data_IF_567367281690
#
_entry.id   IF_567367281690
#
_cell.length_a   1.000
_cell.length_b   1.000
_cell.length_c   1.000
_cell.angle_alpha   90.00
_cell.angle_beta   90.00
_cell.angle_gamma   90.00
#
_symmetry.space_group_name_H-M   'P 1'
#
loop_
_entity.id
_entity.type
_entity.pdbx_description
1 polymer ?
#
# COMPACT_ATOMS: atom_id res chain seq x y z
N UNK A 1 -35.85 50.79 49.21
CA UNK A 1 -34.17 50.21 48.88
C UNK A 1 -34.34 48.70 48.70
N UNK A 2 -33.20 48.58 48.20
CA UNK A 2 -32.75 47.29 47.07
C UNK A 2 -32.23 46.57 47.03
N UNK A 3 -32.64 45.53 47.03
CA UNK A 3 -32.53 44.15 47.29
C UNK A 3 -31.30 43.16 47.30
N UNK A 4 -29.92 44.68 47.74
CA UNK A 4 -28.99 43.73 47.49
C UNK A 4 -27.58 44.65 48.11
N UNK A 5 -26.42 43.69 48.22
CA UNK A 5 -25.67 44.45 49.35
C UNK A 5 -24.04 43.55 49.14
N UNK A 6 -22.68 44.75 49.10
CA UNK A 6 -21.48 44.63 49.45
C UNK A 6 -20.80 44.09 50.79
N UNK A 7 -20.15 43.06 50.49
CA UNK A 7 -19.58 42.28 52.37
C UNK A 7 -18.14 42.69 52.24
N UNK A 8 -17.52 42.59 53.03
CA UNK A 8 -16.41 42.22 54.00
C UNK A 8 -16.49 41.47 55.35
N UNK A 9 -16.50 40.40 55.32
CA UNK A 9 -16.40 39.70 56.35
C UNK A 9 -15.16 39.02 57.31
N UNK A 10 -15.06 39.18 58.32
CA UNK A 10 -13.41 38.11 59.47
C UNK A 10 -14.30 37.23 60.59
N UNK A 11 -14.05 36.23 60.23
CA UNK A 11 -14.39 35.34 61.51
C UNK A 11 -13.35 34.99 61.74
N UNK A 12 -13.08 35.21 63.56
CA UNK A 12 -11.87 34.53 64.37
C UNK A 12 -11.92 33.90 65.03
N UNK A 13 -13.52 33.25 65.28
CA UNK A 13 -13.70 32.32 66.29
C UNK A 13 -13.04 30.89 66.48
N UNK A 14 -12.38 29.97 67.59
CA UNK A 14 -11.55 28.91 66.84
C UNK A 14 -12.56 28.09 66.45
N UNK A 15 -11.87 27.56 65.24
CA UNK A 15 -12.40 26.44 64.19
C UNK A 15 -14.46 27.18 63.80
N UNK A 16 -14.05 28.09 63.52
CA UNK A 16 -14.91 29.15 62.53
C UNK A 16 -14.38 29.82 61.83
N UNK A 17 -13.27 29.99 61.56
CA UNK A 17 -12.21 31.28 61.35
C UNK A 17 -12.83 31.31 59.80
N UNK A 18 -13.22 32.53 59.04
CA UNK A 18 -13.61 32.69 57.72
C UNK A 18 -13.26 33.78 57.43
N UNK A 19 -12.77 34.42 56.05
CA UNK A 19 -12.76 35.44 55.51
C UNK A 19 -13.67 35.64 54.11
N UNK A 20 -15.24 36.37 54.13
CA UNK A 20 -16.26 36.41 53.30
C UNK A 20 -15.80 37.59 52.85
N UNK A 21 -15.94 37.71 51.04
CA UNK A 21 -15.92 38.70 50.55
C UNK A 21 -17.16 38.86 49.35
N UNK A 22 -18.15 39.72 49.00
CA UNK A 22 -19.17 39.57 48.40
C UNK A 22 -19.45 41.05 47.72
N UNK A 23 -19.03 40.82 46.40
CA UNK A 23 -19.30 42.36 45.17
C UNK A 23 -20.81 41.98 44.98
N UNK A 24 -21.14 42.85 44.72
CA UNK A 24 -23.18 42.71 44.87
C UNK A 24 -23.13 42.69 43.13
N UNK A 25 -21.81 43.23 42.45
CA UNK A 25 -22.23 43.54 40.81
C UNK A 25 -20.57 43.57 40.23
N UNK A 26 -19.94 43.91 40.67
CA UNK A 26 -17.97 43.99 40.18
C UNK A 26 -17.30 43.92 41.34
N UNK A 27 -16.50 43.00 40.98
CA UNK A 27 -15.30 43.33 42.04
C UNK A 27 -13.51 42.90 41.01
N UNK A 28 -13.06 44.14 41.11
CA UNK A 28 -12.14 44.53 40.53
C UNK A 28 -10.66 44.34 41.54
N UNK A 29 -9.35 43.24 41.35
CA UNK A 29 -8.42 43.19 42.26
C UNK A 29 -7.27 43.69 41.21
N UNK A 30 -6.44 44.68 41.84
CA UNK A 30 -5.00 45.15 41.35
C UNK A 30 -3.80 44.37 42.21
N UNK A 31 -3.09 44.20 41.79
CA UNK A 31 -1.64 43.69 42.40
C UNK A 31 -0.85 43.84 41.52
N UNK A 32 -0.09 45.23 42.49
CA UNK A 32 1.38 45.80 41.61
C UNK A 32 2.43 44.98 41.73
N UNK A 33 2.69 43.91 42.62
CA UNK A 33 3.58 43.61 43.26
C UNK A 33 3.88 41.92 42.17
N UNK A 34 3.06 41.30 43.28
CA UNK A 34 3.08 40.24 43.16
C UNK A 34 1.53 39.19 44.04
N UNK A 35 0.95 38.11 43.57
CA UNK A 35 0.27 37.84 44.50
C UNK A 35 0.47 36.03 44.49
N UNK A 36 0.64 35.64 45.34
CA UNK A 36 0.89 34.34 46.07
C UNK A 36 -0.73 33.69 46.62
N UNK A 37 -1.26 32.30 45.99
CA UNK A 37 -2.03 31.71 46.49
C UNK A 37 -1.79 30.33 47.45
N UNK A 38 -2.01 29.97 48.22
CA UNK A 38 -1.49 28.33 48.88
C UNK A 38 -3.08 28.09 49.06
N UNK A 39 -3.47 26.83 48.74
CA UNK A 39 -4.72 26.42 49.17
C UNK A 39 -4.37 24.76 49.79
N UNK A 40 -4.78 24.99 50.79
CA UNK A 40 -4.32 23.80 51.83
C UNK A 40 -4.95 22.49 51.32
N UNK A 41 -6.02 22.53 50.91
CA UNK A 41 -6.77 21.57 50.76
C UNK A 41 -7.41 21.45 49.20
N UNK A 42 -8.60 21.75 49.04
CA UNK A 42 -9.44 22.12 47.50
C UNK A 42 -9.84 23.30 47.21
N UNK A 43 -9.30 24.13 45.86
CA UNK A 43 -9.78 25.00 45.06
C UNK A 43 -10.93 24.98 43.99
N UNK A 44 -12.17 25.12 44.36
CA UNK A 44 -13.01 24.92 43.59
C UNK A 44 -13.44 26.68 42.25
N UNK A 45 -13.30 26.41 41.57
CA UNK A 45 -13.57 28.02 40.79
C UNK A 45 -14.96 27.40 39.68
N UNK A 46 -16.02 28.50 39.78
CA UNK A 46 -17.40 28.47 38.83
C UNK A 46 -17.13 29.99 38.30
N UNK A 47 -17.16 29.44 36.61
CA UNK A 47 -17.29 30.89 36.06
C UNK A 47 -18.48 30.75 35.20
N UNK A 48 -19.80 31.36 35.30
CA UNK A 48 -20.97 31.25 34.87
C UNK A 48 -21.06 32.27 33.33
N UNK A 49 -19.83 32.72 33.05
CA UNK A 49 -19.60 33.18 31.59
C UNK A 49 -18.43 32.54 30.93
N UNK A 50 -17.76 33.53 29.95
CA UNK A 50 -16.30 33.45 29.55
C UNK A 50 -15.37 33.84 30.43
N UNK A 51 -13.88 32.85 30.27
CA UNK A 51 -13.07 33.40 30.35
C UNK A 51 -11.79 33.79 29.94
N UNK A 52 -11.02 34.58 30.11
CA UNK A 52 -9.60 35.05 29.21
C UNK A 52 -8.63 35.25 30.17
N UNK A 53 -7.84 34.60 29.57
CA UNK A 53 -6.45 34.25 30.64
C UNK A 53 -5.01 35.20 30.01
N UNK A 54 -4.26 35.92 30.27
CA UNK A 54 -3.20 36.29 28.90
C UNK A 54 -2.04 36.16 30.20
N UNK A 55 -1.02 35.42 30.10
CA UNK A 55 0.17 35.46 30.56
C UNK A 55 1.30 35.73 29.81
N UNK A 56 2.35 36.79 30.10
CA UNK A 56 3.12 37.31 29.04
C UNK A 56 4.53 36.95 29.25
N UNK A 57 5.18 35.76 30.17
CA UNK A 57 5.94 35.11 30.34
C UNK A 57 5.72 33.48 30.14
N UNK A 58 6.22 32.82 31.05
CA UNK A 58 5.65 31.26 31.33
C UNK A 58 4.74 31.14 32.05
N UNK A 59 3.82 30.19 31.61
CA UNK A 59 3.07 29.37 32.20
C UNK A 59 3.00 28.29 32.20
N UNK A 60 3.93 27.73 33.71
CA UNK A 60 3.93 26.45 34.37
C UNK A 60 2.83 25.65 34.91
N UNK A 61 2.39 24.42 34.57
CA UNK A 61 1.25 23.93 34.86
C UNK A 61 1.83 21.94 35.48
N UNK A 62 1.68 22.19 36.79
CA UNK A 62 1.97 20.49 37.44
C UNK A 62 1.26 19.99 37.73
N UNK A 63 0.78 18.73 37.30
CA UNK A 63 -0.15 18.03 37.80
C UNK A 63 0.00 17.15 38.59
N UNK A 64 0.15 16.58 39.70
CA UNK A 64 0.87 15.16 40.29
C UNK A 64 -0.13 14.41 39.74
N UNK A 65 -1.39 14.21 40.09
CA UNK A 65 -2.31 12.89 39.48
C UNK A 65 -2.90 13.52 37.92
N UNK A 66 -3.93 13.26 37.93
CA UNK A 66 -4.75 13.25 36.36
C UNK A 66 -5.35 14.38 36.20
N UNK A 67 -5.20 15.48 35.10
CA UNK A 67 -5.84 16.33 34.27
C UNK A 67 -6.96 15.47 33.71
N UNK A 68 -7.99 15.79 33.46
CA UNK A 68 -9.11 15.85 32.83
C UNK A 68 -9.64 17.28 31.88
N UNK A 69 -9.78 17.20 30.61
CA UNK A 69 -10.38 18.53 30.09
C UNK A 69 -11.28 17.75 29.29
N UNK A 70 -12.58 18.33 29.68
CA UNK A 70 -13.80 18.27 28.35
C UNK A 70 -13.98 19.66 27.85
N UNK A 71 -13.94 19.66 26.69
CA UNK A 71 -14.34 21.12 26.01
C UNK A 71 -15.52 20.61 24.65
N UNK A 72 -17.20 20.76 24.73
CA UNK A 72 -17.44 20.63 23.84
C UNK A 72 -17.83 21.17 22.48
N UNK A 73 -17.03 22.24 22.59
CA UNK A 73 -17.05 23.19 21.12
C UNK A 73 -15.46 22.81 20.89
N UNK A 74 -14.64 23.70 20.01
CA UNK A 74 -13.54 23.73 19.32
C UNK A 74 -12.56 24.41 20.26
N UNK A 75 -11.37 23.42 19.84
CA UNK A 75 -9.92 24.12 20.43
C UNK A 75 -8.81 23.97 19.86
N UNK A 76 -8.89 25.55 19.80
CA UNK A 76 -7.14 25.71 18.39
C UNK A 76 -6.73 26.19 19.17
N UNK A 77 -5.50 25.52 18.94
CA UNK A 77 -4.29 25.85 19.50
C UNK A 77 -3.03 26.79 18.51
N UNK A 78 -2.57 28.02 18.72
CA UNK A 78 -1.70 28.36 17.50
C UNK A 78 -0.65 28.74 18.12
N UNK A 79 0.53 27.69 17.65
CA UNK A 79 2.49 27.96 18.31
C UNK A 79 3.12 28.06 17.33
N UNK A 80 3.62 29.07 17.64
CA UNK A 80 4.42 29.87 16.84
C UNK A 80 6.24 28.93 16.54
N UNK A 81 6.17 28.81 18.16
CA UNK A 81 7.70 27.62 18.17
C UNK A 81 7.67 26.44 17.96
N UNK A 82 8.36 25.24 18.67
CA UNK A 82 8.43 24.27 18.71
C UNK A 82 7.00 23.71 19.64
N UNK A 83 6.36 22.66 19.51
CA UNK A 83 5.35 21.74 19.89
C UNK A 83 6.05 20.56 20.61
N UNK A 84 6.53 20.31 21.23
CA UNK A 84 6.90 18.71 21.91
C UNK A 84 6.02 18.27 23.03
N UNK A 85 5.47 17.14 22.49
CA UNK A 85 4.74 16.21 23.24
C UNK A 85 5.52 14.68 23.89
N UNK A 86 5.66 14.33 25.00
CA UNK A 86 6.37 13.11 25.54
C UNK A 86 4.89 12.38 26.09
N UNK A 87 4.77 10.83 25.84
CA UNK A 87 3.77 10.32 26.37
C UNK A 87 4.68 9.03 26.79
N UNK A 88 5.10 8.89 28.11
CA UNK A 88 5.91 7.51 28.92
C UNK A 88 5.32 6.78 28.94
N UNK A 89 4.20 6.27 28.73
CA UNK A 89 3.63 5.20 29.07
C UNK A 89 2.23 5.17 27.99
N UNK A 90 2.15 4.10 26.71
CA UNK A 90 1.14 4.22 25.83
C UNK A 90 -0.39 3.56 26.48
N UNK A 91 -0.96 3.70 26.28
CA UNK A 91 -2.24 3.16 26.27
C UNK A 91 -2.71 2.02 25.36
N UNK A 92 -2.95 0.83 26.70
CA UNK A 92 -2.78 -0.58 25.98
C UNK A 92 -3.54 -1.32 24.58
N UNK A 93 -4.90 -0.08 24.27
CA UNK A 93 -5.58 -0.40 23.19
C UNK A 93 -6.43 1.07 22.53
N UNK A 94 -5.93 1.35 21.52
CA UNK A 94 -6.78 2.63 21.16
C UNK A 94 -8.19 2.51 21.52
N UNK A 95 -8.88 3.26 21.95
CA UNK A 95 -10.57 3.36 22.24
C UNK A 95 -11.01 4.31 21.05
N UNK A 96 -11.76 4.02 20.12
CA UNK A 96 -12.68 4.32 19.30
C UNK A 96 -12.35 4.83 18.31
N UNK A 97 -13.34 4.99 17.23
CA UNK A 97 -13.10 5.69 15.79
C UNK A 97 -12.84 7.19 15.63
N UNK A 98 -12.40 8.02 15.86
CA UNK A 98 -12.38 9.21 15.11
C UNK A 98 -11.69 9.49 14.88
N UNK A 99 -11.51 10.32 13.80
CA UNK A 99 -10.70 10.69 12.59
C UNK A 99 -9.41 11.68 12.91
N UNK A 100 -8.85 11.46 13.39
CA UNK A 100 -7.25 12.44 13.61
C UNK A 100 -6.81 12.80 12.01
N UNK A 101 -6.75 13.81 11.52
CA UNK A 101 -6.11 14.49 10.28
C UNK A 101 -4.68 14.78 10.88
N UNK A 102 -3.76 14.31 10.46
CA UNK A 102 -2.25 15.26 10.10
C UNK A 102 -2.32 16.04 9.35
N UNK A 103 -2.14 17.36 9.23
CA UNK A 103 -2.10 17.93 8.04
C UNK A 103 -0.28 18.60 8.72
N UNK A 104 0.93 18.52 7.16
CA UNK A 104 1.97 19.22 7.70
C UNK A 104 1.96 20.04 6.23
N UNK A 105 2.11 21.16 6.33
CA UNK A 105 1.60 22.19 5.21
C UNK A 105 3.52 22.56 4.91
N UNK A 106 4.45 22.15 5.50
CA UNK A 106 5.66 21.93 5.35
C UNK A 106 6.90 20.96 6.05
N UNK A 107 7.78 20.53 5.20
CA UNK A 107 8.42 19.59 5.95
C UNK A 107 8.04 17.93 5.97
N UNK A 108 8.60 16.95 6.43
CA UNK A 108 8.37 15.65 6.65
C UNK A 108 7.67 15.11 7.82
N UNK A 109 6.98 14.27 7.58
CA UNK A 109 6.23 13.53 9.19
C UNK A 109 7.31 12.14 8.85
N UNK A 110 8.01 12.61 10.02
CA UNK A 110 8.76 11.17 10.40
C UNK A 110 8.07 10.18 11.73
N UNK A 111 7.40 9.36 11.24
CA UNK A 111 7.30 8.31 12.58
C UNK A 111 7.91 7.40 12.65
N UNK A 112 8.75 7.03 13.86
CA UNK A 112 9.56 5.92 14.25
C UNK A 112 8.67 5.12 15.32
N UNK A 113 8.77 3.51 15.11
CA UNK A 113 8.10 2.89 16.17
C UNK A 113 9.07 1.69 15.95
N UNK A 114 9.13 1.45 17.03
CA UNK A 114 10.07 -0.02 17.42
C UNK A 114 9.04 -1.35 17.23
N UNK A 115 8.13 -1.29 17.16
CA UNK A 115 7.28 -2.58 16.60
C UNK A 115 6.92 -2.62 15.84
N UNK A 116 5.81 -1.46 15.94
CA UNK A 116 5.54 -1.64 14.51
C UNK A 116 4.23 -0.67 14.03
N UNK A 117 3.83 0.20 12.90
CA UNK A 117 2.91 1.54 12.66
C UNK A 117 2.19 0.97 11.99
N UNK A 118 0.72 0.91 12.61
CA UNK A 118 -0.35 -0.03 12.24
C UNK A 118 -1.69 1.09 11.74
N UNK A 119 -2.19 1.02 10.18
CA UNK A 119 -3.42 2.22 9.80
C UNK A 119 -4.57 1.17 9.85
N UNK A 120 -5.74 1.75 10.39
CA UNK A 120 -7.03 0.87 10.71
C UNK A 120 -7.91 1.50 9.50
N UNK A 121 -8.44 1.06 8.95
CA UNK A 121 -9.89 1.67 8.17
C UNK A 121 -10.84 0.24 8.01
N UNK A 122 -11.37 -0.01 9.24
CA UNK A 122 -12.65 -1.22 8.91
C UNK A 122 -11.70 -2.54 8.96
N UNK A 123 -12.07 -3.44 8.05
CA UNK A 123 -11.19 -4.65 7.49
C UNK A 123 -9.62 -4.27 6.76
N UNK A 124 -9.55 -2.89 6.36
CA UNK A 124 -8.18 -3.26 5.91
C UNK A 124 -7.21 -2.36 6.64
N UNK A 125 -5.87 -2.91 6.60
CA UNK A 125 -4.88 -2.43 7.65
C UNK A 125 -3.68 -2.61 6.41
N UNK A 126 -2.80 -1.18 6.94
CA UNK A 126 -1.29 -1.39 6.34
C UNK A 126 -0.36 -0.95 7.72
N UNK A 127 0.48 -2.18 7.83
CA UNK A 127 1.21 -2.77 8.65
C UNK A 127 2.63 -2.78 8.39
N UNK A 128 3.62 -1.86 9.09
CA UNK A 128 4.40 -1.52 8.56
C UNK A 128 5.85 -2.10 9.63
N UNK A 129 6.87 -3.44 9.68
CA UNK A 129 6.87 -3.68 10.90
C UNK A 129 8.80 -3.79 10.67
N UNK A 130 9.60 -3.75 11.70
CA UNK A 130 11.12 -3.87 11.13
C UNK A 130 11.17 -4.37 9.78
N UNK A 131 10.71 -5.36 9.33
CA UNK A 131 11.44 -6.39 8.91
C UNK A 131 10.64 -6.39 7.14
N UNK A 132 9.07 -6.34 7.44
CA UNK A 132 8.22 -6.02 6.37
C UNK A 132 7.05 -5.22 6.32
N UNK A 133 6.41 -5.01 5.45
CA UNK A 133 5.56 -4.12 5.11
C UNK A 133 4.08 -4.97 4.90
N UNK A 134 2.92 -4.93 5.82
CA UNK A 134 1.84 -5.91 5.26
C UNK A 134 0.32 -4.99 4.79
N UNK A 135 0.18 -5.28 3.86
CA UNK A 135 -1.48 -4.66 3.20
C UNK A 135 -1.74 -5.97 3.47
N UNK A 136 -3.08 -5.60 4.42
CA UNK A 136 -4.08 -6.35 4.12
C UNK A 136 -5.74 -5.95 3.97
N UNK A 137 -6.37 -6.11 3.07
CA UNK A 137 -7.94 -5.77 2.92
C UNK A 137 -8.82 -6.75 1.61
N UNK A 138 -9.34 -5.85 1.49
CA UNK A 138 -10.98 -7.14 0.93
C UNK A 138 -10.24 -6.72 -1.01
N UNK A 139 -9.48 -5.53 -1.36
CA UNK A 139 -9.66 -5.24 -2.58
C UNK A 139 -7.96 -4.11 -1.85
N UNK A 140 -7.39 -4.07 -2.94
CA UNK A 140 -6.16 -3.25 -2.78
C UNK A 140 -6.02 -2.74 -4.37
N UNK A 141 -5.85 -1.59 -4.66
CA UNK A 141 -5.51 -1.18 -5.87
C UNK A 141 -4.46 0.18 -5.87
N UNK A 142 -3.49 -0.20 -6.35
CA UNK A 142 -2.12 0.49 -6.29
C UNK A 142 -1.97 1.39 -7.84
N UNK A 143 -2.30 2.48 -7.79
CA UNK A 143 -2.79 3.65 -8.75
C UNK A 143 -1.11 4.62 -8.68
N UNK A 144 -0.39 4.44 -9.84
CA UNK A 144 0.91 5.07 -9.87
C UNK A 144 1.42 5.41 -11.24
N UNK A 145 1.70 6.72 -11.92
CA UNK A 145 2.05 7.07 -12.76
C UNK A 145 3.52 6.54 -13.54
N UNK A 146 4.14 5.58 -12.57
CA UNK A 146 5.68 5.19 -12.77
C UNK A 146 6.06 4.31 -11.55
N UNK A 147 6.83 3.69 -11.70
CA UNK A 147 7.17 2.40 -10.63
C UNK A 147 8.73 1.79 -11.50
N UNK A 148 9.63 2.00 -10.63
CA UNK A 148 10.54 1.22 -10.58
C UNK A 148 10.95 0.53 -9.26
N UNK A 149 10.69 -0.91 -9.59
CA UNK A 149 11.21 -1.54 -8.14
C UNK A 149 12.74 -1.89 -8.62
N UNK A 150 13.71 -1.25 -7.45
CA UNK A 150 15.19 -1.79 -7.77
C UNK A 150 15.70 -2.69 -6.88
N UNK A 151 15.25 -3.26 -5.91
CA UNK A 151 15.63 -4.46 -5.11
C UNK A 151 15.61 -5.93 -5.87
N UNK A 152 16.55 -6.50 -5.74
CA UNK A 152 16.78 -7.70 -6.71
C UNK A 152 16.27 -8.70 -6.07
N UNK A 153 15.78 -9.02 -4.91
CA UNK A 153 15.27 -10.41 -4.69
C UNK A 153 14.20 -11.07 -4.95
N UNK A 154 13.46 -11.21 -5.72
CA UNK A 154 12.39 -11.82 -5.92
C UNK A 154 11.13 -11.17 -5.73
N UNK A 155 10.26 -10.87 -6.68
CA UNK A 155 8.30 -10.44 -6.52
C UNK A 155 7.94 -11.92 -7.17
N UNK A 156 7.48 -12.40 -5.28
CA UNK A 156 6.97 -13.77 -5.28
C UNK A 156 5.22 -13.19 -4.89
N UNK A 157 4.09 -13.83 -5.95
CA UNK A 157 3.07 -13.09 -5.59
C UNK A 157 1.92 -14.80 -5.92
N UNK A 158 2.17 -14.95 -4.18
CA UNK A 158 1.64 -16.28 -3.63
C UNK A 158 -0.09 -16.31 -4.08
N UNK A 159 -0.97 -16.37 -5.38
CA UNK A 159 -2.60 -16.03 -5.15
C UNK A 159 -3.06 -17.26 -5.83
N UNK A 160 -4.19 -17.10 -5.92
CA UNK A 160 -4.88 -18.18 -6.39
C UNK A 160 -4.92 -17.90 -7.97
N UNK A 161 -4.88 -16.82 -8.21
CA UNK A 161 -4.71 -16.80 -9.78
C UNK A 161 -4.19 -14.52 -9.83
N UNK A 162 -3.01 -14.43 -11.02
CA UNK A 162 -2.29 -13.63 -11.31
C UNK A 162 -3.01 -13.16 -12.70
N UNK A 163 -3.30 -11.74 -12.82
CA UNK A 163 -4.44 -11.09 -14.11
C UNK A 163 -3.09 -10.29 -14.14
N UNK A 164 -2.61 -10.08 -15.33
CA UNK A 164 -1.34 -9.12 -15.49
C UNK A 164 -2.08 -8.05 -17.17
N UNK A 165 -2.47 -7.14 -17.03
CA UNK A 165 -3.19 -6.46 -17.95
C UNK A 165 -2.45 -5.06 -18.04
N UNK A 166 -1.70 -5.01 -19.30
CA UNK A 166 -0.55 -3.86 -19.25
C UNK A 166 -0.53 -4.02 -20.89
N UNK A 167 0.03 -2.97 -21.34
CA UNK A 167 0.46 -1.98 -22.99
C UNK A 167 1.57 -3.59 -23.14
N UNK A 168 2.05 -3.30 -22.35
CA UNK A 168 3.45 -4.38 -22.95
C UNK A 168 3.96 -4.70 -21.24
N UNK A 169 4.28 -5.82 -21.44
CA UNK A 169 5.08 -6.98 -20.28
C UNK A 169 6.41 -6.92 -21.09
N UNK A 170 7.91 -6.59 -20.25
CA UNK A 170 8.97 -6.87 -21.04
C UNK A 170 9.46 -7.33 -19.30
N UNK A 171 10.42 -8.87 -20.07
CA UNK A 171 10.90 -9.57 -19.13
C UNK A 171 12.21 -9.54 -19.51
N UNK A 172 13.43 -8.73 -18.74
CA UNK A 172 14.68 -8.87 -18.79
C UNK A 172 15.43 -9.45 -17.61
N UNK A 173 16.15 -10.55 -17.83
CA UNK A 173 17.22 -11.38 -16.89
C UNK A 173 18.41 -11.26 -17.75
N UNK A 174 19.26 -11.61 -17.05
CA UNK A 174 20.72 -12.30 -17.62
C UNK A 174 20.78 -13.93 -17.57
N UNK A 175 19.73 -14.70 -16.80
CA UNK A 175 18.89 -15.96 -16.82
C UNK A 175 17.43 -15.85 -16.51
N UNK A 176 16.35 -15.69 -17.36
CA UNK A 176 14.78 -15.78 -17.41
C UNK A 176 14.31 -16.83 -18.01
N UNK A 177 13.96 -17.77 -17.06
CA UNK A 177 12.95 -18.44 -17.10
C UNK A 177 11.84 -18.50 -17.10
N UNK A 178 10.95 -18.63 -18.14
CA UNK A 178 9.46 -18.99 -17.56
C UNK A 178 9.00 -20.22 -16.96
N UNK A 179 8.63 -20.83 -16.01
CA UNK A 179 8.58 -22.00 -15.71
C UNK A 179 7.10 -22.50 -15.46
N UNK A 180 6.27 -22.87 -16.55
CA UNK A 180 4.94 -23.31 -16.04
C UNK A 180 4.15 -24.60 -16.05
N UNK A 181 3.89 -25.08 -14.85
CA UNK A 181 3.77 -26.76 -14.77
C UNK A 181 2.42 -27.06 -15.00
N UNK A 182 1.67 -26.12 -15.62
CA UNK A 182 0.39 -27.37 -16.50
C UNK A 182 0.17 -27.03 -17.44
N UNK A 183 0.40 -25.18 -17.96
CA UNK A 183 -0.10 -24.96 -19.25
C UNK A 183 0.21 -23.32 -19.83
N UNK A 184 0.76 -23.45 -20.71
CA UNK A 184 1.07 -21.51 -21.36
C UNK A 184 0.53 -21.95 -22.72
N UNK A 185 -0.54 -20.50 -22.31
CA UNK A 185 -1.34 -20.34 -23.47
C UNK A 185 -1.18 -19.17 -24.26
N UNK A 186 -0.05 -19.03 -25.19
CA UNK A 186 0.49 -17.64 -25.66
C UNK A 186 -0.66 -17.32 -26.97
N UNK A 187 -1.42 -16.49 -26.91
CA UNK A 187 -2.75 -16.13 -27.71
C UNK A 187 -2.20 -15.05 -28.56
N UNK A 188 -2.05 -14.66 -30.04
CA UNK A 188 -2.40 -13.98 -30.68
C UNK A 188 -3.23 -13.89 -31.62
N UNK A 189 -3.95 -13.23 -31.37
CA UNK A 189 -5.47 -12.62 -32.30
C UNK A 189 -5.71 -11.29 -32.14
N UNK A 190 -6.64 -11.12 -33.39
CA UNK A 190 -6.57 -9.55 -33.73
C UNK A 190 -7.33 -8.59 -32.31
N UNK A 191 -8.07 -9.03 -31.81
CA UNK A 191 -8.63 -8.37 -30.29
C UNK A 191 -7.25 -8.00 -29.37
N UNK A 192 -5.96 -8.63 -29.65
CA UNK A 192 -5.05 -8.37 -28.37
C UNK A 192 -3.73 -7.49 -29.01
N UNK A 193 -3.75 -6.69 -30.60
CA UNK A 193 -3.03 -5.86 -31.19
C UNK A 193 -1.88 -6.09 -31.41
N UNK A 194 -1.21 -7.85 -30.84
CA UNK A 194 0.04 -8.07 -31.37
C UNK A 194 -0.46 -8.97 -32.71
N UNK A 195 0.57 -8.91 -33.56
CA UNK A 195 0.85 -9.45 -34.81
C UNK A 195 1.64 -10.77 -35.15
N UNK A 196 2.48 -10.65 -34.13
CA UNK A 196 3.33 -11.96 -34.09
C UNK A 196 4.11 -12.30 -32.57
N UNK A 197 4.09 -13.36 -32.12
CA UNK A 197 4.95 -13.75 -31.66
C UNK A 197 6.34 -13.82 -31.78
N UNK A 198 7.29 -13.10 -31.57
CA UNK A 198 8.72 -12.97 -31.90
C UNK A 198 9.91 -13.63 -31.05
N UNK A 199 10.72 -15.16 -31.12
CA UNK A 199 11.69 -15.40 -30.32
C UNK A 199 12.92 -15.35 -30.77
N UNK A 200 13.92 -14.31 -30.39
CA UNK A 200 14.97 -13.59 -30.88
C UNK A 200 16.31 -14.76 -30.09
N UNK A 201 17.72 -14.35 -30.70
CA UNK A 201 18.65 -15.47 -30.65
C UNK A 201 18.61 -15.72 -28.78
N UNK A 202 18.75 -17.16 -28.99
CA UNK A 202 18.88 -17.86 -27.91
C UNK A 202 17.38 -18.20 -27.48
N UNK A 203 16.48 -17.49 -27.54
CA UNK A 203 15.73 -17.86 -26.63
C UNK A 203 14.62 -19.30 -27.03
N UNK A 204 14.26 -19.95 -25.57
CA UNK A 204 13.83 -21.59 -25.76
C UNK A 204 12.48 -21.46 -25.42
N UNK A 205 11.31 -22.09 -25.81
CA UNK A 205 10.32 -22.30 -25.51
C UNK A 205 10.11 -23.36 -25.23
N UNK A 206 10.04 -24.09 -24.26
CA UNK A 206 10.39 -25.36 -23.42
C UNK A 206 8.91 -25.44 -22.53
N UNK A 207 8.13 -26.47 -22.56
CA UNK A 207 6.70 -27.36 -22.05
C UNK A 207 7.24 -28.52 -21.73
N UNK A 208 6.74 -28.58 -20.28
CA UNK A 208 6.97 -30.09 -19.33
C UNK A 208 5.92 -31.35 -19.73
N UNK A 209 4.39 -30.97 -20.64
CA UNK A 209 3.27 -31.27 -21.21
C UNK A 209 3.06 -30.95 -22.18
N UNK A 210 1.70 -30.26 -22.69
CA UNK A 210 1.53 -30.05 -24.29
C UNK A 210 1.96 -28.88 -24.59
N UNK A 211 2.02 -28.81 -25.57
CA UNK A 211 2.51 -27.12 -26.06
C UNK A 211 1.66 -26.90 -27.47
N UNK A 212 0.92 -25.59 -27.48
CA UNK A 212 -0.44 -26.07 -28.68
C UNK A 212 -0.33 -24.53 -29.04
N UNK A 213 0.38 -24.15 -30.07
CA UNK A 213 -0.02 -22.97 -31.11
C UNK A 213 -1.07 -22.93 -31.93
N UNK A 214 -1.49 -21.74 -31.87
CA UNK A 214 -3.20 -21.71 -32.63
C UNK A 214 -2.91 -20.36 -33.23
N UNK A 215 -3.00 -20.39 -34.18
CA UNK A 215 -3.02 -19.14 -35.09
C UNK A 215 -3.69 -19.37 -36.79
N UNK A 216 -4.01 -18.30 -37.04
CA UNK A 216 -4.58 -18.47 -38.47
C UNK A 216 -3.02 -18.75 -39.38
N UNK A 217 -2.15 -18.06 -39.34
CA UNK A 217 -1.14 -18.47 -40.28
C UNK A 217 0.00 -18.81 -39.41
N UNK A 218 0.61 -19.91 -38.87
CA UNK A 218 1.70 -19.80 -38.22
C UNK A 218 3.04 -20.21 -39.14
N UNK A 219 4.05 -18.98 -38.83
CA UNK A 219 5.35 -19.66 -39.39
C UNK A 219 6.78 -20.02 -38.20
N UNK A 220 6.80 -20.97 -38.55
CA UNK A 220 7.90 -21.36 -37.70
C UNK A 220 9.07 -21.45 -38.25
N UNK A 221 10.05 -20.26 -38.09
CA UNK A 221 11.27 -19.95 -39.54
C UNK A 221 12.48 -19.43 -38.45
N UNK A 222 13.48 -20.50 -38.72
CA UNK A 222 15.08 -20.19 -38.44
C UNK A 222 15.92 -19.75 -39.30
N UNK A 223 16.90 -18.70 -39.02
CA UNK A 223 17.88 -18.90 -40.22
C UNK A 223 19.03 -19.39 -40.57
N UNK A 224 18.99 -20.80 -39.59
CA UNK A 224 20.03 -21.86 -39.09
C UNK A 224 19.30 -22.97 -39.34
N UNK A 225 18.72 -23.24 -38.20
CA UNK A 225 18.25 -24.63 -38.00
C UNK A 225 16.62 -24.96 -37.49
N UNK A 226 15.45 -25.02 -37.94
CA UNK A 226 14.46 -25.06 -37.34
C UNK A 226 13.71 -26.43 -36.69
N UNK A 227 13.91 -27.40 -35.26
CA UNK A 227 13.63 -28.37 -35.16
C UNK A 227 12.51 -28.14 -34.24
N UNK A 228 11.79 -29.12 -34.58
CA UNK A 228 10.24 -29.75 -33.70
C UNK A 228 10.42 -31.34 -33.57
N UNK A 229 10.68 -31.47 -32.20
CA UNK A 229 10.81 -32.78 -31.61
C UNK A 229 9.84 -33.04 -30.06
N UNK A 230 9.52 -34.42 -30.26
CA UNK A 230 8.59 -34.77 -29.29
C UNK A 230 8.24 -36.01 -29.60
N UNK A 231 7.67 -36.86 -28.80
CA UNK A 231 6.83 -38.46 -28.79
C UNK A 231 5.90 -38.02 -30.22
N UNK A 232 5.34 -37.02 -30.14
CA UNK A 232 4.28 -36.71 -31.40
C UNK A 232 4.19 -35.11 -31.82
N UNK A 233 5.01 -34.77 -32.87
CA UNK A 233 4.79 -33.58 -33.36
C UNK A 233 3.60 -33.81 -34.56
N UNK A 234 2.42 -32.98 -34.80
CA UNK A 234 1.84 -32.68 -35.55
C UNK A 234 1.63 -31.82 -36.43
N UNK A 235 1.69 -31.66 -37.73
CA UNK A 235 1.24 -30.84 -38.11
C UNK A 235 0.16 -30.79 -39.13
N UNK A 236 -0.67 -29.68 -38.50
CA UNK A 236 -2.04 -30.19 -39.13
C UNK A 236 -2.99 -28.63 -39.72
N UNK A 237 -3.52 -28.51 -40.55
CA UNK A 237 -4.08 -27.18 -40.99
C UNK A 237 -4.31 -27.81 -42.78
N UNK A 238 -5.29 -26.63 -43.59
CA UNK A 238 -5.87 -27.01 -44.26
C UNK A 238 -4.33 -27.14 -45.62
N UNK A 239 -3.83 -25.92 -45.70
CA UNK A 239 -2.00 -26.08 -46.04
C UNK A 239 -1.02 -26.70 -45.03
N UNK A 240 -0.52 -27.37 -45.13
CA UNK A 240 1.05 -27.60 -44.60
C UNK A 240 1.72 -27.20 -46.02
N UNK A 241 2.74 -26.38 -45.60
CA UNK A 241 4.03 -25.97 -46.48
C UNK A 241 5.27 -25.83 -45.61
N UNK A 242 6.38 -26.61 -46.15
CA UNK A 242 7.09 -26.58 -45.46
C UNK A 242 8.27 -26.02 -46.70
N UNK A 243 9.06 -24.69 -46.47
CA UNK A 243 9.67 -23.94 -47.61
C UNK A 243 11.39 -24.04 -46.74
N UNK A 244 12.12 -25.17 -47.34
CA UNK A 244 13.07 -25.61 -46.88
C UNK A 244 14.67 -25.75 -47.76
N UNK A 245 15.56 -25.35 -47.58
CA UNK A 245 16.78 -26.02 -48.30
C UNK A 245 17.16 -27.17 -48.52
N UNK A 246 16.40 -27.75 -47.51
CA UNK A 246 16.24 -29.61 -46.80
C UNK A 246 15.56 -29.84 -45.61
N UNK A 247 14.66 -30.66 -46.49
CA UNK A 247 13.45 -31.35 -45.28
C UNK A 247 14.53 -32.61 -45.36
N UNK A 248 14.37 -33.27 -44.29
CA UNK A 248 14.74 -34.63 -44.05
C UNK A 248 13.36 -34.77 -42.85
N UNK A 249 12.67 -35.97 -43.00
CA UNK A 249 11.74 -36.72 -42.14
C UNK A 249 12.74 -38.02 -41.67
N UNK A 250 13.17 -38.25 -40.94
CA UNK A 250 13.81 -39.06 -39.57
C UNK A 250 13.14 -39.63 -38.95
N UNK A 251 12.48 -41.24 -39.16
CA UNK A 251 11.71 -41.86 -38.11
C UNK A 251 11.89 -43.29 -38.02
N UNK A 252 12.24 -43.64 -36.48
CA UNK A 252 12.59 -44.84 -35.99
C UNK A 252 11.42 -45.81 -35.97
N UNK A 253 10.53 -45.61 -36.77
CA UNK A 253 9.19 -46.69 -36.90
C UNK A 253 8.84 -46.58 -38.30
N UNK A 254 7.93 -45.65 -38.74
CA UNK A 254 6.97 -45.85 -39.89
C UNK A 254 6.90 -44.04 -40.10
N UNK A 255 6.92 -43.86 -41.39
CA UNK A 255 6.60 -41.98 -42.08
C UNK A 255 5.30 -43.09 -42.41
N UNK A 256 3.81 -42.17 -42.50
CA UNK A 256 2.53 -42.28 -42.85
C UNK A 256 2.03 -41.19 -43.20
N UNK A 257 1.60 -41.08 -44.62
CA UNK A 257 1.33 -39.56 -45.14
C UNK A 257 -0.12 -40.02 -45.50
N UNK A 258 -0.77 -39.36 -44.58
CA UNK A 258 -2.59 -39.77 -44.73
C UNK A 258 -3.19 -38.80 -45.59
N UNK A 259 -3.43 -38.42 -47.00
CA UNK A 259 -3.71 -37.38 -47.39
C UNK A 259 -5.79 -38.22 -47.77
N UNK A 260 -6.56 -37.53 -47.98
CA UNK A 260 -7.81 -38.17 -48.44
C UNK A 260 -7.80 -37.32 -50.77
N UNK A 261 -6.86 -36.90 -50.95
CA UNK A 261 -6.37 -36.10 -51.93
C UNK A 261 -4.79 -36.55 -52.39
N UNK A 262 -4.33 -36.29 -53.47
CA UNK A 262 -3.46 -36.94 -54.31
C UNK A 262 -1.95 -35.95 -53.52
N UNK A 263 -0.97 -37.32 -53.06
CA UNK A 263 0.38 -36.74 -52.98
C UNK A 263 1.08 -36.60 -53.95
N UNK A 264 1.77 -35.42 -54.33
CA UNK A 264 2.41 -35.40 -55.23
C UNK A 264 4.36 -35.03 -54.74
N UNK A 265 5.16 -36.03 -55.22
CA UNK A 265 6.46 -35.38 -55.00
C UNK A 265 7.03 -35.39 -56.06
N UNK A 266 7.77 -34.01 -55.60
CA UNK A 266 8.48 -33.38 -56.57
C UNK A 266 10.00 -32.61 -56.10
N UNK A 267 11.40 -32.87 -56.67
CA UNK A 267 12.31 -32.40 -56.60
C UNK A 267 13.21 -32.24 -57.67
N UNK A 268 13.98 -30.87 -57.83
CA UNK A 268 14.83 -29.94 -58.43
C UNK A 268 16.48 -30.77 -59.08
N UNK A 269 16.40 -31.35 -58.11
CA UNK A 269 17.52 -31.94 -58.85
C UNK A 269 17.61 -33.54 -58.64
N UNK A 270 16.81 -33.95 -57.55
CA UNK A 270 16.89 -35.67 -57.21
C UNK A 270 15.75 -36.24 -56.31
N UNK A 271 15.39 -37.07 -56.61
CA UNK A 271 14.41 -37.74 -55.55
C UNK A 271 15.22 -38.84 -55.26
N UNK A 272 15.59 -39.48 -53.93
CA UNK A 272 16.35 -40.55 -53.53
C UNK A 272 15.04 -41.07 -52.83
N UNK A 273 14.17 -42.53 -53.48
CA UNK A 273 13.91 -43.39 -52.73
C UNK A 273 14.38 -44.96 -52.33
N UNK A 274 15.01 -44.90 -51.00
CA UNK A 274 15.98 -46.18 -50.65
C UNK A 274 14.76 -46.55 -50.19
#
# INVERSE_FOLDING_TARGET
DGDGYNELSFEDAAGQEEIFLHAQRNLRETIRAGRTTSVGDCQRTWIGGARTSAVSKDDLLQVAGNQTRTVDGDVSDQIRGAMRIRVSEAPKEPTGPTGLGIAVEQGAVDIEAKEAIVLRCGASRLELHPNKVVLSSPEIVAQCPSQTATHPTSIALTTGAVEVTTDALRQRAIEASIEVDRRVVLGVGPELGMTSLRLDEGATLRTCNDAELRAKTLVVAGTEKTTMSGTVCELAGEVVSIDAKRVGIDADHRIEIGTPGQVNVRGQEKITLN
#
